data_IF_203837265206
#
_entry.id   IF_203837265206
#
_cell.length_a   1.000
_cell.length_b   1.000
_cell.length_c   1.000
_cell.angle_alpha   90.00
_cell.angle_beta   90.00
_cell.angle_gamma   90.00
#
_symmetry.space_group_name_H-M   'P 1'
#
loop_
_entity.id
_entity.type
_entity.pdbx_description
1 polymer ?
#
# COMPACT_ATOMS: atom_id res chain seq x y z
N UNK A 1 -5.22 -32.19 -1.75
CA UNK A 1 -4.78 -30.99 -3.01
C UNK A 1 -6.18 -30.52 -3.93
N UNK A 2 -6.54 -29.01 -3.80
CA UNK A 2 -7.76 -29.16 -5.11
C UNK A 2 -7.23 -27.96 -5.97
N UNK A 3 -7.23 -28.20 -7.55
CA UNK A 3 -6.49 -27.34 -8.80
C UNK A 3 -7.53 -26.16 -8.91
N UNK A 4 -7.36 -24.86 -9.17
CA UNK A 4 -8.22 -24.26 -9.52
C UNK A 4 -7.56 -23.69 -11.09
N UNK A 5 -8.60 -23.51 -11.72
CA UNK A 5 -8.36 -23.29 -13.18
C UNK A 5 -8.38 -21.83 -13.49
N UNK A 6 -7.60 -21.33 -14.18
CA UNK A 6 -7.99 -19.74 -14.86
C UNK A 6 -7.52 -19.48 -16.16
N UNK A 7 -8.35 -19.65 -16.82
CA UNK A 7 -8.01 -19.38 -18.24
C UNK A 7 -7.01 -20.68 -18.44
N UNK A 8 -5.63 -20.31 -19.02
CA UNK A 8 -4.72 -21.30 -19.26
C UNK A 8 -4.27 -21.63 -18.54
N UNK A 9 -3.99 -21.03 -17.03
CA UNK A 9 -3.26 -21.34 -16.11
C UNK A 9 -4.04 -22.17 -15.19
N UNK A 10 -3.63 -22.95 -14.44
CA UNK A 10 -3.63 -23.56 -13.65
C UNK A 10 -2.60 -23.98 -12.35
N UNK A 11 -3.21 -23.44 -11.13
CA UNK A 11 -2.61 -23.32 -10.22
C UNK A 11 -3.08 -24.71 -8.53
N UNK A 12 -1.89 -25.59 -8.68
CA UNK A 12 -2.53 -26.19 -7.36
C UNK A 12 -2.13 -25.65 -6.13
N UNK A 13 -3.74 -25.87 -5.12
CA UNK A 13 -3.73 -25.75 -4.47
C UNK A 13 -3.96 -26.49 -3.15
N UNK A 14 -2.84 -26.24 -1.89
CA UNK A 14 -2.32 -27.46 -0.94
C UNK A 14 -2.83 -26.59 0.61
N UNK A 15 -2.27 -27.94 1.61
CA UNK A 15 -2.91 -26.99 2.96
C UNK A 15 -4.10 -25.91 3.53
N UNK A 16 -5.00 -26.37 2.66
CA UNK A 16 -6.27 -25.46 2.46
C UNK A 16 -6.51 -25.15 4.11
N UNK A 17 -6.94 -26.06 5.10
CA UNK A 17 -7.53 -25.91 6.29
C UNK A 17 -6.22 -25.89 6.87
N UNK A 18 -5.15 -25.62 6.66
CA UNK A 18 -3.90 -24.60 7.58
C UNK A 18 -4.18 -23.36 8.31
N UNK A 19 -4.67 -23.20 9.07
CA UNK A 19 -4.79 -21.90 10.24
C UNK A 19 -3.55 -20.82 9.92
N UNK A 20 -3.92 -20.01 9.53
CA UNK A 20 -2.81 -18.87 9.11
C UNK A 20 -3.14 -17.59 10.24
N UNK A 21 -4.47 -17.63 10.68
CA UNK A 21 -4.93 -16.77 12.03
C UNK A 21 -5.68 -17.56 13.07
N UNK A 22 -4.76 -18.00 14.21
CA UNK A 22 -5.19 -18.99 14.79
C UNK A 22 -6.68 -18.60 15.75
N UNK A 23 -6.47 -17.30 16.07
CA UNK A 23 -7.07 -16.65 17.15
C UNK A 23 -8.66 -16.37 16.40
N UNK A 24 -8.58 -16.18 15.25
CA UNK A 24 -9.67 -16.05 14.38
C UNK A 24 -10.37 -17.23 13.92
N UNK A 25 -9.85 -18.27 13.32
CA UNK A 25 -9.86 -19.90 13.01
C UNK A 25 -9.58 -19.23 11.38
N UNK A 26 -8.98 -18.16 11.03
CA UNK A 26 -8.86 -18.13 9.59
C UNK A 26 -7.74 -18.97 8.60
N UNK A 27 -8.19 -19.72 7.87
CA UNK A 27 -7.38 -20.78 7.53
C UNK A 27 -6.74 -20.24 6.14
N UNK A 28 -5.54 -20.75 5.21
CA UNK A 28 -5.25 -20.32 4.37
C UNK A 28 -6.31 -20.73 2.90
N UNK A 29 -7.36 -21.54 2.64
CA UNK A 29 -8.37 -21.65 2.03
C UNK A 29 -8.92 -19.82 2.07
N UNK A 30 -9.36 -19.77 3.05
CA UNK A 30 -10.13 -18.36 3.46
C UNK A 30 -9.25 -17.31 2.83
N UNK A 31 -8.26 -17.06 2.63
CA UNK A 31 -7.28 -16.13 2.42
C UNK A 31 -7.14 -16.55 0.54
N UNK A 32 -7.01 -17.59 0.10
CA UNK A 32 -6.70 -17.76 -1.21
C UNK A 32 -8.47 -17.28 -1.74
N UNK A 33 -9.67 -17.43 -0.72
CA UNK A 33 -11.23 -17.24 -1.68
C UNK A 33 -11.24 -15.87 -1.49
N UNK A 34 -10.75 -14.86 -0.04
CA UNK A 34 -10.97 -13.91 -0.46
C UNK A 34 -10.15 -12.94 -1.40
N UNK A 35 -9.17 -13.62 -1.42
CA UNK A 35 -8.25 -12.67 -2.78
C UNK A 35 -8.46 -12.75 -3.89
N UNK A 36 -9.20 -14.43 -3.86
CA UNK A 36 -10.37 -14.34 -5.52
C UNK A 36 -11.37 -13.53 -5.15
N UNK A 37 -12.06 -13.06 -4.56
CA UNK A 37 -13.45 -12.73 -4.68
C UNK A 37 -13.15 -11.00 -4.78
N UNK A 38 -11.46 -10.54 -3.98
CA UNK A 38 -11.95 -8.77 -4.61
C UNK A 38 -10.39 -8.68 -5.88
N UNK A 39 -10.43 -9.92 -6.18
CA UNK A 39 -9.31 -9.99 -7.32
C UNK A 39 -9.71 -8.68 -8.54
N UNK A 40 -11.09 -8.53 -8.70
CA UNK A 40 -11.35 -7.53 -9.95
C UNK A 40 -11.47 -5.98 -9.40
N UNK A 41 -11.75 -5.72 -8.24
CA UNK A 41 -10.82 -4.16 -7.72
C UNK A 41 -9.66 -4.48 -7.10
N UNK A 42 -9.12 -5.56 -7.11
CA UNK A 42 -7.42 -5.54 -6.20
C UNK A 42 -6.38 -5.58 -7.53
N UNK A 43 -6.68 -5.84 -8.44
CA UNK A 43 -5.62 -6.15 -9.62
C UNK A 43 -5.38 -4.77 -10.77
N UNK A 44 -6.22 -3.66 -10.60
CA UNK A 44 -5.61 -2.38 -11.04
C UNK A 44 -4.57 -1.67 -10.07
N UNK A 45 -4.55 -2.51 -9.26
CA UNK A 45 -3.53 -1.49 -7.75
C UNK A 45 -2.07 -2.75 -8.22
N UNK A 46 -2.42 -3.51 -8.56
CA UNK A 46 -1.56 -4.69 -8.76
C UNK A 46 -0.73 -4.83 -9.73
N UNK A 47 -1.30 -4.54 -11.08
CA UNK A 47 -0.81 -4.58 -12.28
C UNK A 47 0.70 -4.16 -12.47
N UNK A 48 1.59 -4.66 -13.04
CA UNK A 48 2.93 -4.56 -13.61
C UNK A 48 3.51 -3.64 -12.28
N UNK A 49 2.97 -4.09 -10.84
CA UNK A 49 3.88 -3.42 -9.61
C UNK A 49 4.68 -4.03 -8.87
N UNK A 50 6.66 -4.52 -9.34
CA UNK A 50 6.96 -5.01 -8.34
C UNK A 50 6.49 -5.09 -7.14
N UNK A 51 6.69 -6.18 -6.82
CA UNK A 51 5.97 -7.22 -5.47
C UNK A 51 7.10 -7.19 -4.31
N UNK A 52 7.22 -6.85 -3.19
CA UNK A 52 7.73 -7.47 -2.16
C UNK A 52 6.51 -8.44 -0.93
N UNK A 53 6.66 -9.71 -0.37
CA UNK A 53 5.65 -10.81 -0.61
C UNK A 53 6.12 -10.36 1.13
N UNK A 54 4.56 -10.59 2.00
CA UNK A 54 5.05 -10.86 3.80
C UNK A 54 4.63 -12.19 3.69
N UNK A 55 5.20 -13.00 4.03
CA UNK A 55 4.67 -14.27 3.48
C UNK A 55 4.82 -15.19 5.29
N UNK A 56 3.85 -15.84 5.54
CA UNK A 56 3.94 -16.59 7.41
C UNK A 56 3.30 -18.14 6.62
N UNK A 57 4.11 -18.82 5.99
CA UNK A 57 3.69 -20.19 5.87
C UNK A 57 3.19 -21.16 7.26
N UNK A 58 3.11 -20.52 8.39
CA UNK A 58 2.95 -21.44 9.39
C UNK A 58 2.03 -20.57 10.08
N UNK A 59 1.30 -19.34 9.10
CA UNK A 59 0.51 -18.65 10.45
C UNK A 59 1.55 -17.45 11.06
N UNK A 60 0.35 -16.60 11.43
CA UNK A 60 1.13 -15.43 11.66
C UNK A 60 1.46 -15.56 13.54
N UNK A 61 0.77 -16.69 14.01
CA UNK A 61 1.93 -16.55 15.23
C UNK A 61 3.16 -16.99 15.33
N UNK A 62 4.04 -17.76 14.34
CA UNK A 62 4.94 -17.43 13.82
C UNK A 62 5.57 -17.01 12.83
N UNK A 63 7.06 -16.20 13.07
CA UNK A 63 7.62 -15.74 11.96
C UNK A 63 7.93 -15.37 11.06
N UNK A 64 6.87 -14.52 10.28
CA UNK A 64 6.84 -14.27 8.77
C UNK A 64 8.14 -13.69 8.29
N UNK A 65 8.44 -13.70 6.84
CA UNK A 65 9.59 -12.83 6.34
C UNK A 65 8.75 -12.30 5.27
N UNK A 66 10.22 -11.15 4.65
CA UNK A 66 9.65 -10.73 3.45
C UNK A 66 10.52 -11.29 2.44
N UNK A 67 9.88 -11.35 0.90
CA UNK A 67 10.48 -11.80 0.17
C UNK A 67 10.16 -11.03 -1.37
N UNK A 68 11.23 -10.83 -1.85
CA UNK A 68 11.14 -9.60 -3.11
C UNK A 68 11.68 -10.99 -3.98
N UNK A 69 12.94 -11.51 -4.52
CA UNK A 69 12.77 -12.38 -5.27
C UNK A 69 11.87 -13.72 -5.31
N UNK A 70 11.47 -14.05 -6.59
CA UNK A 70 10.48 -15.55 -6.89
C UNK A 70 11.81 -16.57 -6.63
N UNK A 71 11.31 -17.78 -5.71
CA UNK A 71 12.04 -18.87 -5.82
C UNK A 71 11.80 -19.61 -6.86
N UNK A 72 12.78 -20.15 -6.90
CA UNK A 72 13.29 -20.98 -8.27
C UNK A 72 12.03 -22.01 -8.44
N UNK A 73 10.81 -22.49 -7.98
CA UNK A 73 9.70 -23.37 -7.96
C UNK A 73 8.53 -22.26 -8.56
N UNK A 74 8.82 -20.92 -8.73
CA UNK A 74 7.81 -20.04 -9.19
C UNK A 74 7.24 -20.73 -10.83
N UNK A 75 6.02 -20.49 -11.11
CA UNK A 75 5.66 -21.10 -12.08
C UNK A 75 6.01 -20.21 -13.02
N UNK A 76 6.69 -20.39 -14.39
CA UNK A 76 7.22 -19.73 -15.62
C UNK A 76 6.06 -19.02 -16.29
N UNK A 77 5.12 -19.20 -15.77
CA UNK A 77 4.04 -18.07 -16.31
C UNK A 77 4.21 -16.77 -15.58
N UNK A 78 4.29 -16.72 -14.28
CA UNK A 78 4.40 -15.58 -13.33
C UNK A 78 5.96 -14.46 -13.80
N UNK A 79 4.75 -13.90 -14.24
CA UNK A 79 5.44 -12.33 -14.80
C UNK A 79 6.96 -11.92 -13.91
N UNK A 80 7.60 -11.75 -14.49
CA UNK A 80 8.59 -11.18 -13.07
C UNK A 80 9.53 -9.14 -13.97
N UNK A 81 10.02 -8.93 -13.22
CA UNK A 81 11.06 -7.36 -13.39
C UNK A 81 12.18 -7.47 -12.80
N UNK A 82 13.46 -7.15 -13.48
CA UNK A 82 14.64 -6.64 -12.36
C UNK A 82 14.66 -5.56 -11.94
N UNK A 83 14.57 -5.19 -10.93
CA UNK A 83 15.30 -3.69 -10.48
C UNK A 83 16.58 -4.17 -9.86
N UNK A 84 17.49 -3.00 -10.26
CA UNK A 84 18.75 -2.23 -10.10
C UNK A 84 18.72 -2.41 -8.56
N UNK A 85 19.84 -2.47 -7.47
CA UNK A 85 19.28 -2.33 -6.35
C UNK A 85 19.88 -0.88 -6.04
N UNK A 86 19.08 0.08 -5.11
CA UNK A 86 19.33 1.40 -4.50
C UNK A 86 20.61 1.56 -4.28
N UNK A 87 21.52 0.80 -4.07
CA UNK A 87 22.40 1.38 -3.54
C UNK A 87 23.70 1.44 -4.52
N UNK A 88 23.25 1.04 -5.59
CA UNK A 88 24.10 0.74 -6.90
C UNK A 88 24.75 -0.59 -7.17
N UNK A 89 25.23 -1.18 -8.12
CA UNK A 89 25.22 -2.43 -8.15
C UNK A 89 25.85 -3.09 -9.85
N UNK A 90 26.15 -3.85 -9.90
CA UNK A 90 26.35 -4.63 -11.65
C UNK A 90 25.19 -5.09 -11.88
N UNK A 91 24.55 -4.95 -12.97
CA UNK A 91 23.27 -5.31 -13.41
C UNK A 91 23.44 -6.97 -13.25
N UNK A 92 24.08 -7.71 -12.98
CA UNK A 92 23.84 -8.67 -12.71
C UNK A 92 23.43 -9.00 -10.84
N UNK A 93 23.06 -7.64 -10.24
CA UNK A 93 22.80 -7.77 -8.95
C UNK A 93 21.36 -7.34 -8.49
N UNK A 94 20.43 -7.34 -9.77
CA UNK A 94 19.11 -6.86 -9.62
C UNK A 94 18.19 -7.75 -9.32
N UNK A 95 17.39 -7.03 -8.41
CA UNK A 95 16.40 -7.97 -7.53
C UNK A 95 15.33 -8.80 -8.74
N UNK A 96 14.95 -9.42 -9.20
CA UNK A 96 13.81 -10.20 -9.42
C UNK A 96 13.02 -9.60 -8.70
N UNK A 97 11.66 -9.04 -9.16
CA UNK A 97 10.24 -8.65 -8.45
C UNK A 97 9.18 -9.66 -9.21
N UNK A 98 8.35 -10.19 -8.38
CA UNK A 98 6.95 -10.73 -8.98
C UNK A 98 6.15 -9.66 -9.18
N UNK A 99 5.60 -9.93 -10.46
CA UNK A 99 4.21 -9.01 -11.42
C UNK A 99 3.30 -10.24 -11.06
N UNK A 100 2.03 -9.24 -10.13
CA UNK A 100 0.78 -9.93 -9.68
C UNK A 100 0.07 -9.26 -10.92
N UNK A 101 -0.44 -10.32 -12.00
CA UNK A 101 -0.75 -9.12 -13.28
C UNK A 101 -2.51 -9.47 -13.78
N UNK A 102 -2.62 -11.16 -13.29
CA UNK A 102 -3.91 -11.75 -13.44
C UNK A 102 -4.78 -12.35 -11.98
N UNK A 103 -6.07 -13.22 -12.07
CA UNK A 103 -5.92 -13.70 -11.31
C UNK A 103 -5.64 -14.69 -10.74
N UNK A 104 -4.76 -15.58 -11.59
CA UNK A 104 -3.93 -16.99 -10.97
C UNK A 104 -2.95 -16.97 -10.48
N UNK A 105 -1.89 -15.84 -10.94
CA UNK A 105 -0.69 -15.08 -9.85
C UNK A 105 -0.98 -14.94 -8.45
N UNK A 106 -2.40 -13.96 -8.45
CA UNK A 106 -2.82 -13.69 -7.35
C UNK A 106 -3.27 -14.92 -6.28
N UNK A 107 -4.10 -16.00 -6.86
CA UNK A 107 -4.51 -17.22 -6.07
C UNK A 107 -3.37 -17.94 -5.79
N UNK A 108 -2.01 -17.94 -6.71
CA UNK A 108 -0.97 -18.89 -6.43
C UNK A 108 -0.28 -18.44 -5.23
N UNK A 109 0.12 -16.55 -5.14
CA UNK A 109 0.56 -15.76 -4.35
C UNK A 109 0.24 -15.82 -2.99
N UNK A 110 -1.20 -16.04 -2.63
CA UNK A 110 -1.98 -16.28 -1.60
C UNK A 110 -1.75 -17.91 -1.24
N UNK A 111 -1.71 -18.89 -2.16
CA UNK A 111 -1.46 -20.25 -1.64
C UNK A 111 -0.15 -20.78 -1.34
N UNK A 112 1.11 -19.63 -1.35
CA UNK A 112 2.57 -19.41 -0.58
C UNK A 112 2.51 -18.54 0.67
N UNK A 113 0.87 -18.35 0.91
CA UNK A 113 0.96 -17.80 2.13
C UNK A 113 1.12 -16.01 2.12
N UNK A 114 1.47 -15.78 0.95
CA UNK A 114 1.93 -14.45 1.22
C UNK A 114 0.49 -13.86 1.57
N UNK A 115 0.06 -13.20 2.74
CA UNK A 115 -0.82 -12.40 3.59
C UNK A 115 -0.38 -11.28 3.18
N UNK A 116 0.61 -10.43 3.57
CA UNK A 116 0.17 -9.10 2.62
C UNK A 116 1.02 -8.91 1.73
N UNK A 117 0.82 -8.20 0.96
CA UNK A 117 0.88 -7.28 -0.32
C UNK A 117 1.42 -6.56 -0.63
N UNK A 118 2.93 -6.19 -0.58
CA UNK A 118 3.49 -4.67 -0.71
C UNK A 118 3.56 -4.39 -1.91
N UNK A 119 3.75 -3.25 -2.66
CA UNK A 119 4.50 -2.47 -3.83
C UNK A 119 4.96 -1.45 -3.82
N UNK A 120 5.55 -1.71 -4.99
CA UNK A 120 6.31 0.06 -5.23
C UNK A 120 5.70 0.87 -5.45
N UNK A 121 5.82 1.95 -5.47
CA UNK A 121 5.27 3.21 -6.05
C UNK A 121 5.45 3.76 -7.85
N UNK A 122 6.00 2.62 -8.28
CA UNK A 122 6.28 2.80 -9.90
C UNK A 122 5.75 1.25 -9.98
N UNK A 123 5.80 1.06 -11.60
CA UNK A 123 5.32 0.32 -12.53
C UNK A 123 6.56 0.08 -13.44
N UNK A 124 6.27 -1.37 -13.87
CA UNK A 124 7.24 -2.19 -15.23
C UNK A 124 6.15 -1.33 -16.22
N UNK A 125 6.94 -1.26 -17.36
CA UNK A 125 8.93 -1.42 -17.59
C UNK A 125 9.29 -0.20 -16.99
N UNK A 126 8.59 1.03 -16.53
CA UNK A 126 9.47 2.01 -16.08
C UNK A 126 9.59 2.23 -14.71
N UNK A 127 10.06 1.44 -14.04
CA UNK A 127 10.19 1.45 -12.48
C UNK A 127 10.73 2.55 -12.15
N UNK A 128 11.37 2.89 -12.63
CA UNK A 128 12.25 4.70 -12.03
C UNK A 128 11.57 5.78 -11.47
N UNK A 129 9.90 5.59 -12.82
CA UNK A 129 9.43 6.66 -12.53
C UNK A 129 7.90 6.47 -11.74
N UNK A 130 8.11 7.02 -10.37
CA UNK A 130 6.54 6.39 -9.85
C UNK A 130 5.57 7.54 -10.43
N UNK A 131 3.92 6.52 -10.14
CA UNK A 131 2.91 6.65 -10.48
C UNK A 131 2.37 7.17 -9.36
N UNK A 132 2.96 7.17 -8.09
CA UNK A 132 2.10 7.72 -6.93
C UNK A 132 3.07 8.55 -6.41
N UNK A 133 2.60 9.12 -5.40
CA UNK A 133 3.21 9.77 -4.25
C UNK A 133 2.36 9.08 -2.78
N UNK A 134 2.72 9.13 -2.10
CA UNK A 134 2.21 8.06 -0.44
C UNK A 134 2.76 9.10 0.66
N UNK A 135 1.59 9.26 1.68
CA UNK A 135 2.01 9.61 2.85
C UNK A 135 1.26 8.63 4.00
N UNK A 136 2.19 7.85 4.65
CA UNK A 136 1.92 6.76 5.58
C UNK A 136 2.11 7.19 6.97
N UNK A 137 0.71 7.86 7.58
CA UNK A 137 0.09 8.41 8.49
C UNK A 137 0.42 7.25 10.10
N UNK A 138 1.41 7.55 10.60
CA UNK A 138 1.45 6.20 11.94
C UNK A 138 1.32 7.08 13.23
N UNK A 139 0.07 6.55 14.38
CA UNK A 139 -0.02 7.01 15.62
C UNK A 139 1.17 6.75 15.90
N UNK A 140 1.55 7.89 16.94
CA UNK A 140 2.15 7.51 18.58
C UNK A 140 1.59 6.84 19.08
N UNK A 141 0.61 6.41 19.20
CA UNK A 141 0.19 6.02 20.59
C UNK A 141 -1.16 5.40 19.98
N UNK A 142 -2.19 5.09 20.50
CA UNK A 142 -3.90 4.38 19.75
C UNK A 142 -4.88 5.33 19.43
N UNK A 143 -4.24 6.89 19.58
CA UNK A 143 -5.60 7.68 19.17
C UNK A 143 -5.43 7.44 17.79
N UNK A 144 -6.77 7.22 17.15
CA UNK A 144 -6.87 7.42 15.84
C UNK A 144 -7.48 8.31 15.10
N UNK A 145 -8.02 9.14 16.19
CA UNK A 145 -8.34 10.05 16.08
C UNK A 145 -7.38 11.60 15.52
N UNK A 146 -6.43 11.47 16.01
CA UNK A 146 -5.27 12.35 16.14
C UNK A 146 -4.93 11.40 14.57
N UNK A 147 -5.09 10.32 13.98
CA UNK A 147 -4.69 10.05 12.70
C UNK A 147 -5.41 10.75 11.30
N UNK A 148 -6.36 10.60 11.80
CA UNK A 148 -8.02 11.08 11.06
C UNK A 148 -7.82 12.78 10.68
N UNK A 149 -7.13 13.21 11.34
CA UNK A 149 -6.85 14.94 11.38
C UNK A 149 -5.90 15.35 10.66
N UNK A 150 -4.64 14.47 11.13
CA UNK A 150 -3.67 14.16 10.20
C UNK A 150 -4.24 14.38 8.57
N UNK A 151 -4.64 13.33 8.52
CA UNK A 151 -5.03 12.51 6.60
C UNK A 151 -5.97 14.23 6.42
N UNK A 152 -6.75 14.71 6.93
CA UNK A 152 -7.89 15.25 6.63
C UNK A 152 -6.38 16.76 6.46
N UNK A 153 -5.32 17.10 7.04
CA UNK A 153 -4.85 17.88 6.47
C UNK A 153 -4.16 18.10 5.49
N UNK A 154 -3.29 16.65 5.57
CA UNK A 154 -2.47 15.81 4.19
C UNK A 154 -3.72 16.03 2.79
N UNK A 155 -4.93 15.52 2.74
CA UNK A 155 -5.77 15.91 1.77
C UNK A 155 -6.36 17.72 1.88
N UNK A 156 -6.14 18.42 2.30
CA UNK A 156 -6.16 19.70 2.31
C UNK A 156 -5.05 20.32 1.88
N UNK A 157 -4.21 20.18 1.82
CA UNK A 157 -3.03 20.38 1.35
C UNK A 157 -2.47 20.15 -0.62
N UNK A 158 -3.21 19.03 -0.55
CA UNK A 158 -2.73 18.02 -1.61
C UNK A 158 -3.95 18.51 -2.55
N UNK A 159 -5.28 19.08 -2.48
CA UNK A 159 -6.03 19.54 -3.26
C UNK A 159 -5.50 21.17 -3.29
N UNK A 160 -5.02 21.75 -2.51
CA UNK A 160 -4.40 23.27 -2.41
C UNK A 160 -3.41 22.94 -3.74
N UNK A 161 -2.68 22.29 -3.40
CA UNK A 161 -1.44 22.01 -4.88
C UNK A 161 -2.21 21.08 -6.38
N UNK A 162 -3.33 21.50 -5.80
CA UNK A 162 -3.81 20.68 -7.61
C UNK A 162 -3.29 19.33 -7.56
N UNK A 163 -3.75 18.34 -6.67
CA UNK A 163 -3.31 17.09 -7.09
C UNK A 163 -4.73 16.28 -6.16
N UNK A 164 -5.14 15.63 -6.60
CA UNK A 164 -5.67 14.24 -6.17
C UNK A 164 -5.56 13.26 -4.94
N UNK A 165 -5.94 13.35 -3.85
CA UNK A 165 -5.85 12.43 -2.75
C UNK A 165 -6.72 11.34 -2.95
N UNK A 166 -6.17 9.90 -2.14
CA UNK A 166 -7.31 8.80 -1.85
C UNK A 166 -6.99 8.53 -0.46
N UNK A 167 -7.78 8.42 0.24
CA UNK A 167 -7.56 7.81 1.33
C UNK A 167 -7.77 6.37 1.74
N UNK A 168 -6.81 4.85 2.26
CA UNK A 168 -7.18 3.95 2.88
C UNK A 168 -6.74 3.48 4.20
N UNK A 169 -7.65 3.19 5.19
CA UNK A 169 -7.06 2.35 6.15
C UNK A 169 -5.90 1.21 6.06
N UNK A 170 -4.82 1.57 6.89
CA UNK A 170 -3.56 0.61 6.32
C UNK A 170 -4.17 -1.17 6.91
N UNK A 171 -5.20 -1.24 7.74
CA UNK A 171 -5.31 -2.71 8.16
C UNK A 171 -4.20 -2.49 9.34
N UNK A 172 -3.50 -1.47 9.95
CA UNK A 172 -3.01 -1.78 11.17
C UNK A 172 -2.89 -0.89 12.36
N UNK A 173 -2.32 0.23 12.19
CA UNK A 173 -3.27 1.34 13.18
C UNK A 173 -2.81 2.76 12.59
N UNK A 174 -2.60 2.81 11.14
CA UNK A 174 -2.62 4.35 10.57
C UNK A 174 -3.65 4.16 9.04
N UNK A 175 -3.56 5.28 8.60
CA UNK A 175 -3.99 6.02 6.98
C UNK A 175 -2.97 5.72 6.16
N UNK A 176 -3.03 5.31 5.21
CA UNK A 176 -2.37 5.62 3.96
C UNK A 176 -3.23 7.26 3.08
N UNK A 177 -2.30 7.83 2.51
CA UNK A 177 -3.07 9.43 2.33
C UNK A 177 -2.07 9.35 0.81
N UNK A 178 -2.81 8.95 -0.18
CA UNK A 178 -1.92 8.46 -1.65
C UNK A 178 -2.56 9.49 -2.79
N UNK A 179 -1.75 10.17 -3.52
CA UNK A 179 -1.87 10.65 -4.75
C UNK A 179 -1.44 9.90 -6.29
N UNK A 180 -2.48 9.80 -7.13
CA UNK A 180 -1.78 9.45 -8.49
C UNK A 180 -1.38 10.48 -9.37
N UNK A 181 0.06 9.98 -9.51
CA UNK A 181 0.97 10.87 -10.50
C UNK A 181 1.05 10.75 -11.73
N UNK A 182 0.99 11.73 -12.69
CA UNK A 182 1.68 11.83 -13.89
C UNK A 182 3.11 11.58 -14.33
N UNK A 183 3.02 10.09 -15.43
CA UNK A 183 4.90 9.24 -14.96
C UNK A 183 5.69 10.07 -15.77
N UNK A 184 6.37 11.28 -15.36
CA UNK A 184 7.26 12.30 -16.02
C UNK A 184 8.33 12.81 -14.72
N UNK A 185 8.38 11.89 -14.14
CA UNK A 185 9.30 12.45 -12.49
C UNK A 185 10.03 11.16 -12.12
N UNK A 186 11.42 11.40 -11.80
CA UNK A 186 12.04 10.26 -11.16
C UNK A 186 11.74 10.05 -9.57
N UNK A 187 11.92 8.93 -8.81
CA UNK A 187 11.29 9.24 -7.64
C UNK A 187 12.29 10.33 -6.72
N UNK A 188 13.29 10.81 -6.94
CA UNK A 188 13.74 12.05 -6.13
C UNK A 188 13.01 13.19 -5.76
N UNK A 189 12.56 13.36 -6.91
CA UNK A 189 11.78 14.66 -7.40
C UNK A 189 10.39 14.62 -6.55
N UNK A 190 10.06 13.33 -6.84
CA UNK A 190 8.47 12.96 -5.93
C UNK A 190 8.98 13.00 -4.76
N UNK A 191 10.25 12.52 -3.73
CA UNK A 191 10.65 12.38 -2.25
C UNK A 191 10.74 13.74 -2.17
N UNK A 192 11.59 14.52 -2.89
CA UNK A 192 11.56 16.45 -2.56
C UNK A 192 10.31 16.90 -2.08
N UNK A 193 9.39 16.71 -3.03
CA UNK A 193 8.19 17.67 -2.88
C UNK A 193 7.23 16.39 -1.82
N UNK A 194 7.37 15.45 -1.46
CA UNK A 194 6.93 15.00 -0.07
C UNK A 194 7.14 15.30 0.83
N UNK A 195 8.71 15.87 0.88
CA UNK A 195 9.43 16.30 2.42
C UNK A 195 9.05 17.26 2.53
N UNK A 196 8.90 18.20 1.62
CA UNK A 196 8.56 19.57 1.42
C UNK A 196 6.76 20.08 2.04
N UNK A 197 5.95 18.98 1.36
CA UNK A 197 4.67 19.05 1.92
C UNK A 197 4.69 18.57 3.31
N UNK A 198 5.62 17.86 3.89
CA UNK A 198 5.57 17.32 5.23
C UNK A 198 6.46 18.04 5.95
N UNK A 199 7.45 19.07 5.93
CA UNK A 199 8.07 19.87 6.27
C UNK A 199 6.75 21.43 7.08
N UNK A 200 5.93 21.78 5.76
CA UNK A 200 5.11 22.42 5.82
C UNK A 200 4.04 22.30 6.71
N UNK A 201 3.47 20.82 6.92
CA UNK A 201 1.90 20.41 7.61
C UNK A 201 2.95 20.55 9.19
N UNK A 202 3.86 20.01 9.29
CA UNK A 202 4.74 19.90 10.57
C UNK A 202 4.93 21.66 11.31
N UNK A 203 5.38 22.43 10.29
CA UNK A 203 5.54 23.74 10.82
C UNK A 203 4.05 24.68 11.03
N UNK A 204 2.86 24.11 10.61
CA UNK A 204 1.62 24.20 10.29
C UNK A 204 0.99 23.76 11.91
N UNK A 205 1.35 22.72 11.89
CA UNK A 205 0.63 22.16 12.90
C UNK A 205 1.71 20.71 14.32
N UNK A 206 2.88 22.36 14.63
CA UNK A 206 4.39 21.71 15.21
C UNK A 206 3.66 20.57 16.50
N UNK A 207 2.59 20.99 17.23
CA UNK A 207 2.15 20.23 18.33
C UNK A 207 1.35 18.71 17.92
N UNK A 208 1.28 18.40 16.74
CA UNK A 208 0.32 17.52 16.29
C UNK A 208 0.86 16.18 15.70
N UNK A 209 1.91 17.07 14.45
CA UNK A 209 2.42 16.29 13.50
C UNK A 209 4.37 16.36 13.43
N UNK A 210 4.58 15.56 13.28
CA UNK A 210 5.91 14.73 12.94
C UNK A 210 6.93 14.28 11.83
N UNK A 211 7.74 14.43 11.21
CA UNK A 211 8.13 14.04 10.53
C UNK A 211 9.95 12.80 11.55
N UNK A 212 10.04 12.60 12.85
CA UNK A 212 10.43 12.39 13.07
C UNK A 212 10.22 10.10 13.33
N UNK A 213 11.52 9.91 12.85
CA UNK A 213 11.13 8.35 12.38
C UNK A 213 11.05 7.71 13.84
N UNK A 214 12.05 8.09 15.12
CA UNK A 214 12.32 7.11 16.43
C UNK A 214 11.10 7.83 16.86
N UNK A 215 9.88 6.78 17.21
CA UNK A 215 8.88 6.66 18.13
C UNK A 215 9.09 7.62 19.64
N UNK A 216 10.34 7.63 20.26
CA UNK A 216 10.99 8.09 21.05
C UNK A 216 10.68 9.73 21.10
N UNK A 217 11.41 10.12 19.91
CA UNK A 217 11.34 11.41 19.57
C UNK A 217 10.08 12.25 19.04
N UNK A 218 8.78 11.39 18.29
CA UNK A 218 7.61 11.88 18.53
C UNK A 218 7.40 12.34 19.25
N UNK A 219 7.09 12.53 20.54
CA UNK A 219 6.29 13.13 21.76
C UNK A 219 4.73 13.09 21.42
N UNK A 220 4.25 12.06 21.25
CA UNK A 220 2.75 12.00 21.22
C UNK A 220 2.40 12.17 19.84
N UNK A 221 3.02 13.00 18.70
CA UNK A 221 2.46 13.34 17.80
C UNK A 221 2.18 12.41 16.50
N UNK A 222 1.64 12.51 15.70
CA UNK A 222 1.12 11.97 14.26
C UNK A 222 2.60 11.68 13.57
N UNK A 223 3.28 10.42 13.00
CA UNK A 223 4.19 10.39 12.39
C UNK A 223 4.12 10.62 11.02
N UNK A 224 4.41 11.63 10.41
CA UNK A 224 4.32 11.75 8.68
C UNK A 224 5.48 10.62 7.87
N UNK A 225 5.01 10.09 7.61
CA UNK A 225 5.71 8.88 6.85
C UNK A 225 6.29 9.17 5.25
N UNK A 226 6.71 10.07 5.15
CA UNK A 226 6.85 10.02 3.72
C UNK A 226 8.63 9.47 2.87
N UNK A 227 8.90 8.45 3.34
CA UNK A 227 10.31 7.82 3.08
C UNK A 227 9.95 6.45 1.66
N UNK A 228 8.48 6.30 2.43
CA UNK A 228 7.75 6.14 1.89
C UNK A 228 7.85 5.78 -0.25
N UNK A 229 8.10 7.56 -0.58
CA UNK A 229 8.26 7.85 -1.98
C UNK A 229 10.05 7.67 -2.27
N UNK A 230 10.71 6.97 -1.59
CA UNK A 230 12.35 6.56 -2.19
C UNK A 230 12.04 5.19 -3.04
N UNK A 231 13.06 5.18 -3.62
CA UNK A 231 13.12 4.34 -4.91
C UNK A 231 13.50 2.76 -4.19
N UNK A 232 12.31 2.01 -4.95
CA UNK A 232 12.76 0.58 -4.39
C UNK A 232 12.08 0.18 -2.58
N UNK A 233 11.30 1.51 -2.29
CA UNK A 233 10.43 1.31 -0.95
C UNK A 233 8.49 0.89 -1.72
N UNK A 234 8.62 0.26 -0.36
CA UNK A 234 7.05 -0.69 -0.77
C UNK A 234 6.15 0.00 -0.08
N UNK A 235 4.37 -0.12 -0.10
CA UNK A 235 3.61 0.12 1.22
C UNK A 235 2.69 -1.02 0.37
N UNK A 236 1.43 -0.93 1.33
CA UNK A 236 1.31 -2.13 1.57
C UNK A 236 -0.49 -1.59 0.23
N UNK A 237 -0.42 -2.49 -0.57
CA UNK A 237 -1.29 -2.35 -1.51
C UNK A 237 -2.99 -2.23 -1.36
N UNK A 238 -3.77 -1.90 -2.36
CA UNK A 238 -5.21 -2.11 -1.47
C UNK A 238 -5.77 -3.16 -1.29
N UNK A 239 -6.42 -3.51 -0.69
CA UNK A 239 -7.32 -4.77 -0.43
C UNK A 239 -6.48 -5.76 0.32
N UNK A 240 -4.97 -6.03 0.22
CA UNK A 240 -3.81 -6.75 0.91
C UNK A 240 -4.41 -7.06 2.28
N UNK A 241 -4.55 -8.27 3.20
CA UNK A 241 -4.68 -8.69 3.89
C UNK A 241 -3.58 -8.51 5.04
N UNK A 242 -3.47 -7.68 6.35
CA UNK A 242 -2.63 -7.50 6.79
C UNK A 242 -2.11 -9.05 7.70
N UNK A 243 -1.22 -9.16 8.16
CA UNK A 243 -0.82 -10.08 9.19
C UNK A 243 -0.62 -9.09 10.25
N UNK A 244 -1.87 -9.61 11.24
CA UNK A 244 -2.06 -9.15 12.16
C UNK A 244 -3.16 -10.14 12.82
N UNK A 245 -4.14 -9.96 13.65
CA UNK A 245 -5.18 -10.64 14.61
C UNK A 245 -6.06 -9.99 14.17
N UNK A 246 -7.34 -11.03 13.61
CA UNK A 246 -8.65 -10.84 12.96
C UNK A 246 -8.40 -10.62 11.32
N UNK A 247 -7.39 -10.68 10.33
CA UNK A 247 -6.98 -10.44 9.62
C UNK A 247 -7.47 -9.51 8.85
N UNK A 248 -6.95 -7.84 9.48
CA UNK A 248 -7.51 -6.97 8.78
C UNK A 248 -7.04 -6.65 7.42
N UNK A 249 -8.03 -5.57 6.62
CA UNK A 249 -7.36 -5.09 5.43
C UNK A 249 -7.35 -3.98 5.24
N UNK A 250 -5.86 -4.23 4.43
CA UNK A 250 -5.42 -2.43 3.82
C UNK A 250 -6.70 -1.68 2.89
N UNK A 251 -8.18 -1.08 3.64
CA UNK A 251 -9.08 -0.60 2.74
C UNK A 251 -9.16 0.19 2.67
N UNK A 252 -9.31 0.71 0.85
CA UNK A 252 -9.59 2.17 0.25
C UNK A 252 -11.13 2.46 1.00
N UNK A 253 -11.26 3.78 1.61
CA UNK A 253 -12.17 4.45 2.17
C UNK A 253 -12.68 5.84 1.38
N UNK A 254 -13.74 5.95 1.12
CA UNK A 254 -14.25 7.47 0.33
C UNK A 254 -13.51 8.73 1.46
N UNK A 255 -13.21 10.21 0.79
CA UNK A 255 -12.53 11.06 1.75
C UNK A 255 -13.52 11.44 3.17
N UNK A 256 -14.83 11.19 2.51
CA UNK A 256 -15.53 11.70 3.75
C UNK A 256 -15.68 10.73 4.41
N UNK A 257 -15.55 9.55 4.90
CA UNK A 257 -15.59 8.62 5.96
C UNK A 257 -14.77 9.13 7.14
N UNK A 258 -13.83 9.94 6.59
CA UNK A 258 -12.69 10.70 7.25
C UNK A 258 -13.47 11.53 8.61
N UNK A 259 -14.73 11.57 8.68
CA UNK A 259 -15.51 12.35 9.22
C UNK A 259 -15.96 11.73 10.41
N UNK A 260 -16.68 10.20 10.04
CA UNK A 260 -16.84 9.30 11.14
C UNK A 260 -16.19 8.91 11.78
N UNK A 261 -16.48 9.89 13.25
CA UNK A 261 -15.74 8.80 14.72
C UNK A 261 -15.66 7.91 14.91
N UNK A 262 -16.35 6.89 14.59
CA UNK A 262 -16.25 5.57 14.34
C UNK A 262 -15.84 4.81 13.61
N UNK A 263 -15.28 5.45 12.53
CA UNK A 263 -14.11 4.84 11.93
C UNK A 263 -13.03 4.43 12.42
N UNK A 264 -12.45 3.51 12.61
CA UNK A 264 -11.38 2.46 12.41
C UNK A 264 -10.32 2.25 12.08
N UNK A 265 -8.91 1.80 12.19
CA UNK A 265 -7.98 1.13 11.54
C UNK A 265 -7.77 -0.18 10.79
N UNK A 266 -8.65 -0.89 11.78
CA UNK A 266 -9.31 -2.31 11.09
C UNK A 266 -10.42 -2.66 10.76
N UNK A 267 -11.27 -2.07 10.68
CA UNK A 267 -13.13 -1.91 10.77
C UNK A 267 -12.93 -2.80 9.59
N UNK A 268 -12.36 -3.12 8.60
CA UNK A 268 -12.62 -3.91 7.43
C UNK A 268 -11.37 -4.86 7.62
N UNK A 269 -11.71 -6.52 7.39
CA UNK A 269 -10.88 -7.02 8.00
C UNK A 269 -11.23 -8.53 6.64
N UNK A 270 -10.92 -9.52 6.02
CA UNK A 270 -10.60 -10.59 5.47
C UNK A 270 -12.19 -10.98 5.45
N UNK A 271 -13.23 -11.43 6.52
CA UNK A 271 -14.41 -11.64 6.38
C UNK A 271 -15.51 -10.87 6.18
N UNK A 272 -15.30 -9.41 6.02
CA UNK A 272 -16.30 -8.56 5.93
C UNK A 272 -16.01 -7.45 4.82
N UNK A 273 -14.93 -7.40 4.35
CA UNK A 273 -14.26 -6.72 3.33
C UNK A 273 -15.14 -6.60 1.59
N UNK A 274 -15.12 -7.88 1.30
CA UNK A 274 -15.69 -8.02 0.34
C UNK A 274 -17.15 -7.52 -0.22
N UNK A 275 -18.10 -7.88 1.15
CA UNK A 275 -19.12 -7.00 1.49
C UNK A 275 -19.67 -5.74 0.96
N UNK A 276 -18.29 -4.85 1.92
CA UNK A 276 -18.17 -3.80 1.28
C UNK A 276 -18.44 -3.27 -0.20
N UNK A 277 -17.26 -4.16 -1.21
CA UNK A 277 -17.19 -3.54 -2.31
C UNK A 277 -18.11 -3.86 -3.29
N UNK A 278 -18.78 -5.69 -2.97
CA UNK A 278 -20.68 -5.60 -3.53
C UNK A 278 -21.64 -4.60 -3.47
N UNK A 279 -21.34 -3.93 -2.13
CA UNK A 279 -22.55 -2.70 -1.72
C UNK A 279 -22.06 -1.46 -2.38
N UNK A 280 -20.89 -1.18 -1.86
CA UNK A 280 -20.35 0.50 -2.50
C UNK A 280 -19.89 0.51 -3.15
N UNK A 281 -19.53 -0.19 -3.98
CA UNK A 281 -18.41 -0.20 -5.10
C UNK A 281 -16.80 0.23 -4.40
N UNK A 282 -16.03 0.32 -5.27
CA UNK A 282 -14.52 0.36 -5.28
C UNK A 282 -14.34 2.45 -4.90
N UNK A 283 -14.18 3.02 -3.93
CA UNK A 283 -13.44 3.93 -3.32
C UNK A 283 -12.59 4.83 -3.95
N UNK A 284 -11.57 3.70 -4.98
CA UNK A 284 -10.62 4.73 -5.45
C UNK A 284 -10.85 3.82 -7.05
N UNK A 285 -12.00 4.12 -7.35
CA UNK A 285 -12.33 3.66 -8.97
C UNK A 285 -11.68 4.34 -9.95
N UNK A 286 -11.16 4.36 -10.56
CA UNK A 286 -10.80 5.35 -11.69
C UNK A 286 -9.47 6.14 -11.07
N UNK A 287 -9.16 6.39 -9.87
CA UNK A 287 -7.78 6.68 -9.19
C UNK A 287 -6.55 7.02 -10.42
N UNK A 288 -6.41 6.43 -11.15
CA UNK A 288 -5.08 6.39 -12.76
C UNK A 288 -5.53 7.50 -13.39
N UNK A 289 -7.09 7.71 -13.71
CA UNK A 289 -7.67 8.83 -14.32
C UNK A 289 -7.44 10.48 -13.96
N UNK A 290 -7.17 10.46 -12.09
CA UNK A 290 -7.02 11.59 -11.73
C UNK A 290 -5.51 11.99 -11.79
N UNK A 291 -4.56 11.62 -12.36
CA UNK A 291 -3.46 11.27 -12.26
C UNK A 291 -2.63 12.85 -12.43
N UNK A 292 -2.09 13.44 -11.45
CA UNK A 292 -1.85 14.98 -11.75
C UNK A 292 -0.07 15.61 -11.95
N UNK A 293 -0.02 15.85 -12.26
CA UNK A 293 1.68 16.83 -12.57
C UNK A 293 2.54 16.73 -11.30
N UNK A 294 3.92 16.31 -10.95
CA UNK A 294 4.01 16.43 -9.20
C UNK A 294 4.90 17.67 -9.83
N UNK A 295 5.48 18.00 -10.76
CA UNK A 295 6.23 19.20 -11.27
C UNK A 295 5.27 20.67 -10.91
N UNK A 296 3.91 20.31 -11.48
CA UNK A 296 2.81 21.43 -11.02
C UNK A 296 2.55 21.35 -9.72
N UNK A 297 2.40 20.44 -8.99
CA UNK A 297 2.45 20.90 -7.18
C UNK A 297 3.34 21.42 -6.50
N UNK A 298 4.36 21.01 -6.83
CA UNK A 298 5.79 21.48 -6.70
C UNK A 298 6.15 22.84 -6.70
N UNK A 299 5.60 23.56 -8.01
CA UNK A 299 5.42 24.82 -8.49
C UNK A 299 4.54 25.46 -7.51
N UNK A 300 3.52 24.75 -7.50
CA UNK A 300 2.19 25.45 -6.30
C UNK A 300 2.58 25.38 -4.94
N UNK A 301 3.31 24.58 -4.53
CA UNK A 301 3.83 24.38 -3.23
C UNK A 301 4.87 25.85 -2.88
N UNK A 302 5.92 25.95 -3.80
CA UNK A 302 6.69 26.65 -3.53
C UNK A 302 5.91 28.50 -3.97
N UNK A 303 5.01 28.82 -4.30
CA UNK A 303 4.09 30.08 -4.70
C UNK A 303 3.67 30.24 -3.50
N UNK A 304 3.13 29.15 -2.43
CA UNK A 304 2.51 29.44 -0.98
C UNK A 304 3.71 29.90 -0.35
N UNK A 305 5.19 29.44 -0.22
CA UNK A 305 6.13 30.42 0.48
C UNK A 305 6.63 31.57 0.46
N UNK A 306 6.10 31.89 -0.94
CA UNK A 306 6.11 33.45 -1.09
C UNK A 306 5.07 34.34 -0.70
N UNK A 307 4.52 33.63 -0.50
CA UNK A 307 3.19 34.59 -0.08
C UNK A 307 2.58 34.57 1.62
N UNK A 308 3.46 33.60 2.01
CA UNK A 308 4.01 33.90 3.70
C UNK A 308 4.94 34.07 4.11
N UNK A 309 5.86 34.84 3.54
CA UNK A 309 7.00 35.51 3.38
C UNK A 309 6.96 37.26 3.15
#
# INVERSE_FOLDING_TARGET
MSVLQFGPYRVDITNTDKLLFPDSGITKGELIQYYRRVSDWMLPHLRQRPLALRRFPDGIAEEGFFQQRPSGFFPAWIATVAAPRASGGAEADAVEHVLCNNRATLAYLANQAAISLHGWLSRAPAINVPDRLVFDLDPSDDDFGAVRDAARAVVALMHHLGMNPYVMTTGSRGLHVVAPLRRETGFDEVRALAREMAARLVAHYPDELTVEQRKDQRGGRVYLDVMRNAYGQTTVLPYSVRARPGAPVAMPIDLAELDRRTLGPQDWHLGNAHRRLEKHGDPWAGLRRHATSARKAGRALAKLQDSET
#
